data_IF_725470547914
#
_entry.id   IF_725470547914
#
_cell.length_a   1.000
_cell.length_b   1.000
_cell.length_c   1.000
_cell.angle_alpha   90.00
_cell.angle_beta   90.00
_cell.angle_gamma   90.00
#
_symmetry.space_group_name_H-M   'P 1'
#
loop_
_entity.id
_entity.type
_entity.pdbx_description
1 polymer ?
#
# COMPACT_ATOMS: atom_id res chain seq x y z
N UNK A 1 20.41 -39.95 -16.66
CA UNK A 1 19.57 -40.51 -17.34
C UNK A 1 19.67 -41.91 -17.68
N UNK A 2 19.37 -42.70 -17.81
CA UNK A 2 19.59 -44.12 -18.82
C UNK A 2 19.62 -43.64 -20.01
N UNK A 3 20.43 -44.70 -20.92
CA UNK A 3 20.40 -44.40 -22.53
C UNK A 3 19.21 -45.28 -22.94
N UNK A 4 19.47 -44.82 -23.96
CA UNK A 4 18.30 -45.19 -25.07
C UNK A 4 16.42 -45.73 -24.77
N UNK A 5 15.97 -44.40 -23.71
CA UNK A 5 14.79 -44.46 -23.30
C UNK A 5 14.20 -42.70 -24.08
N UNK A 6 13.34 -42.77 -24.76
CA UNK A 6 12.52 -42.03 -25.32
C UNK A 6 11.87 -41.05 -24.15
N UNK A 7 11.27 -41.69 -23.61
CA UNK A 7 10.31 -41.05 -22.59
C UNK A 7 10.85 -41.17 -21.05
N UNK A 8 10.98 -40.51 -20.28
CA UNK A 8 10.94 -39.91 -18.58
C UNK A 8 9.96 -39.55 -18.02
N UNK A 9 9.46 -39.94 -17.24
CA UNK A 9 8.27 -39.37 -16.50
C UNK A 9 8.85 -38.95 -14.81
N UNK A 10 9.57 -37.79 -14.53
CA UNK A 10 9.59 -37.66 -12.75
C UNK A 10 8.69 -37.12 -12.21
N UNK A 11 8.69 -37.57 -11.20
CA UNK A 11 7.25 -36.98 -10.42
C UNK A 11 7.94 -36.06 -9.31
N UNK A 12 7.74 -34.79 -8.79
CA UNK A 12 8.10 -33.71 -8.06
C UNK A 12 7.36 -33.94 -6.89
N UNK A 13 7.60 -34.64 -6.11
CA UNK A 13 7.34 -35.32 -4.81
C UNK A 13 7.34 -34.19 -3.68
N UNK A 14 6.54 -33.25 -2.91
CA UNK A 14 6.16 -31.91 -1.87
C UNK A 14 6.29 -30.83 -2.58
N UNK A 15 6.27 -30.64 -4.07
CA UNK A 15 6.11 -29.16 -4.60
C UNK A 15 4.44 -29.43 -4.48
N UNK A 16 4.00 -28.39 -3.40
CA UNK A 16 2.39 -28.20 -3.57
C UNK A 16 2.23 -26.76 -2.76
N UNK A 17 3.12 -26.42 -2.56
CA UNK A 17 3.24 -24.68 -2.55
C UNK A 17 3.73 -23.57 -3.32
N UNK A 18 2.36 -22.70 -3.66
CA UNK A 18 2.94 -21.50 -4.76
C UNK A 18 4.16 -20.79 -4.35
N UNK A 19 5.15 -20.68 -3.26
CA UNK A 19 6.10 -20.27 -3.20
C UNK A 19 7.32 -21.16 -3.19
N UNK A 20 7.01 -22.44 -3.88
CA UNK A 20 8.14 -22.96 -4.43
C UNK A 20 8.12 -23.00 -5.69
N UNK A 21 9.62 -22.22 -5.46
CA UNK A 21 9.83 -22.23 -7.42
C UNK A 21 11.55 -22.55 -7.39
N UNK A 22 11.43 -23.85 -8.46
CA UNK A 22 12.56 -23.94 -8.65
C UNK A 22 13.07 -23.83 -10.17
N UNK A 23 14.07 -23.42 -10.78
CA UNK A 23 14.77 -23.53 -12.01
C UNK A 23 14.95 -24.81 -12.21
N UNK A 24 14.91 -25.63 -13.12
CA UNK A 24 15.27 -26.81 -13.56
C UNK A 24 15.97 -26.51 -14.97
N UNK A 25 16.87 -27.29 -15.08
CA UNK A 25 18.03 -26.63 -16.15
C UNK A 25 18.54 -28.18 -16.64
N UNK A 26 17.73 -28.37 -17.87
CA UNK A 26 18.20 -29.75 -18.80
C UNK A 26 19.24 -29.43 -19.70
N UNK A 27 20.54 -29.94 -19.89
CA UNK A 27 21.48 -29.92 -20.57
C UNK A 27 21.52 -30.98 -21.35
N UNK A 28 21.82 -30.89 -22.74
CA UNK A 28 22.32 -31.75 -23.58
C UNK A 28 23.78 -31.83 -23.55
N UNK A 29 24.37 -32.83 -23.50
CA UNK A 29 25.65 -33.03 -23.07
C UNK A 29 26.32 -33.81 -24.23
N UNK A 30 26.27 -35.15 -25.04
CA UNK A 30 26.53 -35.67 -25.97
C UNK A 30 25.60 -36.33 -26.80
N UNK A 31 25.69 -36.18 -27.90
CA UNK A 31 24.81 -36.37 -29.01
C UNK A 31 25.46 -37.52 -30.01
N UNK A 32 24.97 -38.30 -30.58
CA UNK A 32 25.87 -38.97 -31.94
C UNK A 32 25.55 -38.47 -33.05
N UNK A 33 26.19 -38.98 -33.66
CA UNK A 33 26.73 -37.72 -35.11
C UNK A 33 25.69 -37.70 -36.03
N UNK A 34 25.08 -36.99 -35.96
CA UNK A 34 23.75 -36.70 -37.30
C UNK A 34 22.08 -36.70 -36.46
N UNK A 35 22.42 -36.78 -35.41
CA UNK A 35 21.15 -36.44 -34.25
C UNK A 35 21.34 -34.73 -33.91
N UNK A 36 19.87 -34.10 -33.92
CA UNK A 36 19.85 -32.83 -33.45
C UNK A 36 19.22 -33.00 -31.77
N UNK A 37 19.11 -33.81 -31.26
CA UNK A 37 18.76 -33.90 -29.73
C UNK A 37 17.16 -33.12 -29.49
N UNK A 38 16.44 -33.30 -30.76
CA UNK A 38 14.91 -32.69 -30.81
C UNK A 38 14.17 -33.60 -28.93
N UNK A 39 13.70 -32.66 -28.85
CA UNK A 39 12.70 -33.06 -27.57
C UNK A 39 11.83 -32.08 -27.20
N UNK A 40 10.80 -32.46 -26.37
CA UNK A 40 9.85 -31.83 -25.73
C UNK A 40 9.26 -32.13 -24.13
N UNK A 41 9.49 -31.13 -23.03
CA UNK A 41 9.29 -31.53 -21.88
C UNK A 41 7.91 -30.52 -21.57
N UNK A 42 7.03 -31.62 -21.23
CA UNK A 42 5.84 -30.99 -20.62
C UNK A 42 5.95 -31.23 -18.93
N UNK A 43 5.50 -29.93 -18.70
CA UNK A 43 5.06 -29.70 -17.01
C UNK A 43 3.60 -30.00 -16.68
N UNK A 44 2.77 -31.01 -16.11
CA UNK A 44 1.82 -31.22 -15.92
C UNK A 44 1.50 -31.04 -14.70
N UNK A 45 0.57 -29.74 -13.87
CA UNK A 45 -0.26 -29.87 -12.57
C UNK A 45 -1.16 -30.51 -12.89
N UNK A 46 -1.33 -32.10 -11.90
CA UNK A 46 -2.61 -32.50 -11.84
C UNK A 46 -4.44 -31.80 -11.09
N UNK A 47 -3.66 -30.86 -10.51
CA UNK A 47 -5.18 -30.05 -9.83
C UNK A 47 -5.73 -28.77 -10.67
N UNK A 48 -4.53 -28.59 -11.38
CA UNK A 48 -5.12 -26.64 -11.62
C UNK A 48 -5.19 -26.95 -13.96
N UNK A 49 -4.50 -28.35 -14.08
CA UNK A 49 -4.61 -28.09 -15.46
C UNK A 49 -3.67 -26.95 -15.96
N UNK A 50 -2.74 -26.47 -15.52
CA UNK A 50 -1.43 -25.17 -16.04
C UNK A 50 -0.58 -26.40 -16.92
N UNK A 51 -0.66 -26.80 -17.70
CA UNK A 51 0.08 -27.83 -18.25
C UNK A 51 1.07 -27.06 -19.33
N UNK A 52 2.66 -26.72 -19.29
CA UNK A 52 3.70 -26.13 -19.69
C UNK A 52 4.67 -26.82 -20.91
N UNK A 53 5.11 -26.79 -21.93
CA UNK A 53 5.57 -27.20 -22.93
C UNK A 53 7.12 -26.48 -23.09
N UNK A 54 8.30 -26.88 -23.22
CA UNK A 54 8.99 -26.59 -23.29
C UNK A 54 10.27 -27.11 -24.42
N UNK A 55 10.77 -27.05 -25.46
CA UNK A 55 11.28 -27.04 -26.19
C UNK A 55 12.65 -27.48 -25.73
N UNK A 56 13.35 -28.73 -26.19
CA UNK A 56 14.52 -28.99 -25.56
C UNK A 56 15.55 -28.33 -26.62
N UNK A 57 16.72 -27.53 -25.95
CA UNK A 57 17.80 -27.16 -26.82
C UNK A 57 18.71 -28.48 -27.78
N UNK A 58 18.59 -28.14 -28.79
CA UNK A 58 19.26 -28.91 -29.98
C UNK A 58 20.56 -29.58 -29.99
N UNK A 59 21.43 -27.91 -29.42
CA UNK A 59 22.67 -27.91 -30.11
C UNK A 59 23.31 -28.95 -28.38
N UNK A 60 24.87 -29.39 -28.23
CA UNK A 60 25.60 -29.85 -27.70
C UNK A 60 26.13 -28.83 -26.76
N UNK A 61 25.86 -29.29 -25.82
CA UNK A 61 26.05 -28.01 -24.59
C UNK A 61 24.71 -26.88 -24.31
N UNK A 62 23.77 -27.51 -25.54
CA UNK A 62 22.81 -26.55 -25.00
C UNK A 62 21.76 -26.49 -23.78
N UNK A 63 21.06 -25.42 -22.87
CA UNK A 63 21.24 -25.33 -21.91
C UNK A 63 18.83 -25.13 -21.87
N UNK A 64 18.27 -26.19 -22.03
CA UNK A 64 17.15 -25.61 -21.24
C UNK A 64 16.80 -25.21 -20.37
N UNK A 65 16.39 -23.82 -19.93
CA UNK A 65 16.31 -23.66 -18.26
C UNK A 65 15.02 -23.32 -18.08
N UNK A 66 13.94 -24.30 -17.35
CA UNK A 66 12.56 -24.58 -17.08
C UNK A 66 12.01 -23.76 -15.36
N UNK A 67 11.47 -23.04 -15.47
CA UNK A 67 10.83 -22.32 -14.42
C UNK A 67 9.81 -23.06 -13.87
N UNK A 68 9.73 -24.13 -13.08
CA UNK A 68 8.51 -24.79 -12.20
C UNK A 68 8.02 -24.31 -11.40
N UNK A 69 7.23 -24.14 -11.01
CA UNK A 69 6.25 -23.05 -10.33
C UNK A 69 4.69 -23.21 -10.54
N UNK A 70 4.39 -23.66 -9.25
CA UNK A 70 2.38 -23.65 -8.87
C UNK A 70 1.83 -22.42 -8.69
N UNK A 71 0.84 -22.01 -10.01
CA UNK A 71 -0.21 -20.74 -9.37
C UNK A 71 -1.25 -21.37 -8.36
N UNK A 72 -1.68 -22.33 -9.06
CA UNK A 72 -2.68 -22.72 -7.75
C UNK A 72 -2.56 -23.83 -6.69
N UNK A 73 -2.82 -23.47 -5.70
CA UNK A 73 -2.32 -24.42 -4.68
C UNK A 73 -3.21 -25.69 -4.87
N UNK A 74 -2.93 -26.89 -4.51
CA UNK A 74 -3.90 -27.99 -4.06
C UNK A 74 -4.98 -27.95 -3.58
N UNK A 75 -6.15 -28.13 -3.76
CA UNK A 75 -7.12 -28.01 -2.73
C UNK A 75 -7.43 -28.54 -1.75
N UNK A 76 -8.09 -28.03 -0.40
CA UNK A 76 -8.15 -28.97 0.67
C UNK A 76 -8.90 -29.81 0.50
N UNK A 77 -8.52 -31.14 0.86
CA UNK A 77 -8.92 -32.50 1.05
C UNK A 77 -8.73 -33.32 -0.12
N UNK A 78 -8.47 -33.24 -1.60
CA UNK A 78 -7.76 -33.73 -2.14
C UNK A 78 -6.43 -34.15 -1.79
N UNK A 79 -6.12 -35.40 -2.54
CA UNK A 79 -4.81 -36.05 -2.57
C UNK A 79 -4.91 -36.25 -3.88
N UNK A 80 -3.37 -35.61 -4.21
CA UNK A 80 -2.51 -35.98 -5.84
C UNK A 80 -1.57 -36.67 -5.61
N UNK A 81 -0.88 -37.04 -6.55
CA UNK A 81 0.51 -37.55 -6.87
C UNK A 81 1.44 -37.12 -6.52
N UNK A 82 1.59 -35.78 -6.85
CA UNK A 82 2.25 -34.39 -7.22
C UNK A 82 2.57 -34.04 -8.38
N UNK A 83 3.41 -33.21 -8.70
CA UNK A 83 3.46 -32.23 -9.86
C UNK A 83 4.50 -33.27 -10.60
N UNK A 84 4.23 -33.70 -12.09
CA UNK A 84 4.66 -34.65 -12.70
C UNK A 84 5.34 -33.50 -13.85
N UNK A 85 6.47 -34.28 -14.86
CA UNK A 85 7.65 -34.01 -15.74
C UNK A 85 7.54 -34.83 -16.66
N UNK A 86 6.92 -34.82 -17.77
CA UNK A 86 7.10 -35.65 -18.64
C UNK A 86 8.77 -35.10 -19.86
N UNK A 87 9.06 -35.72 -19.78
CA UNK A 87 10.40 -35.81 -20.89
C UNK A 87 10.00 -36.95 -22.01
N UNK A 88 10.43 -36.14 -22.78
CA UNK A 88 10.21 -36.79 -24.89
C UNK A 88 11.49 -36.26 -25.32
N UNK A 89 12.34 -37.04 -25.21
CA UNK A 89 13.99 -36.62 -25.28
C UNK A 89 14.51 -37.91 -26.35
N UNK A 90 15.80 -37.61 -27.05
CA UNK A 90 16.16 -38.29 -28.23
C UNK A 90 16.77 -39.19 -27.90
N UNK A 91 16.75 -40.83 -27.90
CA UNK A 91 17.13 -41.28 -26.91
C UNK A 91 18.30 -41.92 -27.52
N UNK A 92 19.12 -41.27 -28.59
CA UNK A 92 20.98 -41.27 -29.05
C UNK A 92 21.38 -39.84 -28.29
N UNK A 93 20.90 -39.48 -27.52
CA UNK A 93 21.27 -38.11 -26.75
C UNK A 93 21.69 -38.22 -25.21
N UNK A 94 22.44 -37.86 -24.62
CA UNK A 94 22.55 -37.69 -23.17
C UNK A 94 22.29 -36.18 -22.54
N UNK A 95 21.31 -36.42 -21.29
CA UNK A 95 20.69 -35.53 -20.74
C UNK A 95 21.17 -35.29 -19.24
N UNK A 96 21.40 -34.14 -18.65
CA UNK A 96 21.77 -34.25 -17.30
C UNK A 96 20.78 -33.08 -16.83
N UNK A 97 19.81 -33.32 -15.81
CA UNK A 97 18.50 -32.53 -15.25
C UNK A 97 19.15 -32.42 -14.07
N UNK A 98 19.72 -30.91 -13.52
CA UNK A 98 19.31 -30.57 -12.68
C UNK A 98 18.57 -29.54 -12.00
N UNK A 99 17.94 -28.89 -10.62
CA UNK A 99 17.17 -28.37 -9.82
C UNK A 99 18.04 -27.04 -8.58
N UNK A 100 17.57 -25.93 -8.96
CA UNK A 100 18.12 -24.80 -8.32
C UNK A 100 17.37 -24.06 -7.75
N UNK A 101 17.34 -23.51 -6.37
CA UNK A 101 16.08 -22.63 -5.77
C UNK A 101 16.60 -21.51 -6.49
N UNK A 102 15.65 -20.58 -7.30
CA UNK A 102 15.41 -19.14 -7.86
C UNK A 102 14.74 -18.62 -7.01
N UNK A 103 15.71 -17.55 -6.44
CA UNK A 103 15.45 -16.11 -5.55
C UNK A 103 14.43 -15.46 -6.54
N UNK A 104 14.82 -15.24 -7.76
CA UNK A 104 14.16 -14.05 -8.60
C UNK A 104 12.38 -14.80 -8.79
N UNK A 105 12.77 -15.78 -9.24
CA UNK A 105 11.11 -16.39 -9.36
C UNK A 105 10.31 -16.78 -8.06
N UNK A 106 11.26 -17.24 -6.77
CA UNK A 106 10.44 -16.84 -5.58
C UNK A 106 10.37 -15.77 -5.27
N UNK A 107 10.84 -14.43 -5.27
CA UNK A 107 10.44 -12.94 -5.52
C UNK A 107 8.99 -12.69 -6.12
N UNK A 108 9.26 -12.91 -7.66
CA UNK A 108 7.93 -13.04 -8.61
C UNK A 108 6.58 -13.14 -7.95
N UNK A 109 6.69 -14.60 -7.09
CA UNK A 109 5.44 -15.51 -7.05
C UNK A 109 4.97 -14.47 -5.26
N UNK A 110 6.22 -14.22 -4.59
CA UNK A 110 5.84 -13.39 -3.01
C UNK A 110 4.90 -11.81 -4.00
N UNK A 111 5.31 -11.67 -4.90
CA UNK A 111 5.06 -10.00 -5.26
C UNK A 111 3.41 -10.32 -5.88
N UNK A 112 3.32 -11.70 -6.73
CA UNK A 112 2.30 -11.71 -7.33
C UNK A 112 1.39 -12.07 -6.12
N UNK A 113 1.25 -12.78 -5.15
CA UNK A 113 0.13 -13.07 -4.10
C UNK A 113 0.15 -12.22 -3.02
N UNK A 114 1.14 -11.45 -2.81
CA UNK A 114 1.27 -10.41 -1.40
C UNK A 114 1.66 -9.33 -1.95
N UNK A 115 2.17 -9.04 -2.96
CA UNK A 115 2.35 -7.81 -3.45
C UNK A 115 1.36 -6.39 -2.87
N UNK A 116 -0.19 -6.89 -3.31
CA UNK A 116 -1.29 -6.34 -2.67
C UNK A 116 -0.89 -5.72 -0.89
N UNK A 117 0.28 -6.36 -0.19
CA UNK A 117 -0.29 -5.93 0.94
C UNK A 117 0.57 -5.20 1.38
N UNK A 118 1.86 -4.87 0.91
CA UNK A 118 2.77 -4.03 0.89
C UNK A 118 2.03 -2.96 1.28
N UNK A 119 1.88 -2.01 0.31
CA UNK A 119 1.07 -0.46 0.52
C UNK A 119 -0.32 -0.87 1.79
N UNK A 120 -1.00 -1.94 1.68
CA UNK A 120 -1.85 -1.81 2.46
C UNK A 120 -1.58 -1.54 4.00
N UNK A 121 0.14 -2.82 4.12
CA UNK A 121 0.85 -2.03 5.79
C UNK A 121 1.19 -0.48 5.89
N UNK A 122 1.87 -0.18 4.84
CA UNK A 122 1.94 0.94 4.35
C UNK A 122 0.78 2.16 4.82
N UNK A 123 0.10 2.06 4.46
CA UNK A 123 -1.12 2.70 4.68
C UNK A 123 -1.53 2.57 6.42
N UNK A 124 -1.79 1.42 6.62
CA UNK A 124 -2.05 1.34 8.10
C UNK A 124 -0.70 2.06 8.82
N UNK A 125 0.16 1.62 8.76
CA UNK A 125 1.57 2.60 9.75
C UNK A 125 1.25 3.94 9.79
N UNK A 126 1.05 4.40 8.36
CA UNK A 126 0.91 6.03 8.15
C UNK A 126 -0.34 6.11 8.70
N UNK A 127 -1.93 5.46 9.11
CA UNK A 127 -2.96 5.97 10.05
C UNK A 127 -2.72 5.65 11.15
N UNK A 128 -1.78 4.87 11.43
CA UNK A 128 -1.32 4.19 13.55
C UNK A 128 -0.49 5.79 13.82
N UNK A 129 0.02 6.28 12.50
CA UNK A 129 1.25 7.20 13.33
C UNK A 129 0.47 8.66 13.43
N UNK A 130 -0.69 8.65 12.39
CA UNK A 130 -1.25 10.19 12.30
C UNK A 130 -2.10 9.52 13.73
N UNK A 131 -2.77 8.37 14.00
CA UNK A 131 -3.60 8.34 15.16
C UNK A 131 -2.44 8.61 17.04
N UNK A 132 -1.31 8.11 16.89
CA UNK A 132 -0.30 8.27 17.70
C UNK A 132 -0.36 10.08 17.59
N UNK A 133 -0.34 10.80 16.80
CA UNK A 133 0.15 12.51 16.77
C UNK A 133 -1.38 12.94 17.49
N UNK A 134 -2.96 12.31 16.99
CA UNK A 134 -3.68 12.56 17.52
C UNK A 134 -3.58 12.57 19.20
N UNK A 135 -3.16 11.70 19.83
CA UNK A 135 -3.11 11.19 20.80
C UNK A 135 -1.96 12.08 21.88
N UNK A 136 -1.16 12.24 21.32
CA UNK A 136 0.24 13.12 21.67
C UNK A 136 -0.39 14.58 21.66
N UNK A 137 -1.24 14.89 21.10
CA UNK A 137 -1.68 16.33 20.39
C UNK A 137 -2.72 16.30 22.15
N UNK A 138 -3.40 15.11 22.16
CA UNK A 138 -4.66 15.13 23.92
C UNK A 138 -3.59 15.49 24.67
N UNK A 139 -2.36 14.34 24.66
CA UNK A 139 -1.94 14.48 26.41
C UNK A 139 -0.41 15.79 26.62
N UNK A 140 -0.23 16.16 25.42
CA UNK A 140 1.53 16.95 25.30
C UNK A 140 0.77 18.43 25.03
N UNK A 141 -0.54 18.55 24.03
CA UNK A 141 -0.35 19.77 23.71
C UNK A 141 0.47 19.80 22.20
N UNK A 142 1.42 19.13 22.08
CA UNK A 142 2.47 19.20 20.99
C UNK A 142 2.41 17.69 19.70
N UNK A 143 2.13 18.18 18.82
CA UNK A 143 2.29 17.59 17.63
C UNK A 143 3.48 16.94 17.10
N UNK A 144 4.04 15.90 17.57
CA UNK A 144 5.12 14.88 17.00
C UNK A 144 5.39 15.19 15.67
N UNK A 145 6.58 15.11 15.09
CA UNK A 145 6.97 14.75 13.69
C UNK A 145 6.64 13.21 13.18
N UNK A 146 5.64 13.14 12.09
CA UNK A 146 5.51 12.07 11.62
C UNK A 146 6.48 10.33 11.70
N UNK A 147 7.66 11.05 11.19
CA UNK A 147 8.81 10.17 11.36
C UNK A 147 8.80 9.70 12.79
N UNK A 148 9.06 10.37 13.79
CA UNK A 148 9.05 10.26 15.46
C UNK A 148 7.46 9.36 15.81
N UNK A 149 5.90 9.67 15.63
CA UNK A 149 5.11 8.99 15.66
C UNK A 149 5.35 8.14 15.36
N UNK A 150 5.76 7.09 13.61
CA UNK A 150 5.66 6.15 13.35
C UNK A 150 7.02 5.25 14.10
N UNK A 151 7.43 5.52 14.56
CA UNK A 151 8.80 4.97 15.34
C UNK A 151 8.26 4.25 16.68
N UNK A 152 7.69 5.78 17.80
CA UNK A 152 6.96 5.05 18.60
C UNK A 152 5.46 4.60 18.69
N UNK A 153 4.89 4.39 17.62
CA UNK A 153 3.56 3.70 17.67
C UNK A 153 3.50 1.98 17.51
N UNK A 154 4.55 1.51 18.38
CA UNK A 154 5.25 0.10 18.20
C UNK A 154 3.94 -0.95 17.74
N UNK A 155 3.56 -0.28 16.48
CA UNK A 155 2.64 -1.43 15.72
C UNK A 155 2.93 -2.47 14.79
N UNK A 156 4.18 -3.42 14.60
CA UNK A 156 4.46 -4.60 14.25
C UNK A 156 3.26 -5.71 14.59
N UNK A 157 3.67 -5.60 16.82
CA UNK A 157 2.50 -6.44 16.87
C UNK A 157 1.15 -6.96 16.76
N UNK A 158 0.66 -5.79 16.62
CA UNK A 158 -0.92 -5.32 16.70
C UNK A 158 -1.21 -5.46 14.90
N UNK A 159 -0.69 -4.93 13.86
CA UNK A 159 -0.81 -4.72 12.72
C UNK A 159 -0.22 -6.27 11.82
N UNK A 160 0.25 -7.19 12.59
CA UNK A 160 0.75 -8.47 12.23
C UNK A 160 0.03 -9.80 12.97
N UNK A 161 -0.34 -9.50 14.08
CA UNK A 161 -0.83 -10.59 14.58
C UNK A 161 -2.39 -10.96 15.13
N UNK A 162 -2.97 -9.50 15.20
CA UNK A 162 -4.31 -9.57 14.99
C UNK A 162 -5.10 -9.56 13.51
N UNK A 163 -4.84 -9.16 12.59
CA UNK A 163 -5.14 -9.71 11.43
C UNK A 163 -5.00 -10.96 10.98
N UNK A 164 -3.90 -11.92 11.49
CA UNK A 164 -3.99 -12.90 11.20
C UNK A 164 -4.73 -14.29 12.55
N UNK A 165 -4.91 -13.66 13.58
CA UNK A 165 -5.50 -14.18 14.86
C UNK A 165 -7.54 -13.90 14.04
N UNK A 166 -7.29 -13.08 13.35
CA UNK A 166 -8.99 -12.75 12.88
C UNK A 166 -9.36 -14.29 11.62
N UNK A 167 -8.07 -13.74 10.37
CA UNK A 167 -8.58 -14.56 9.89
C UNK A 167 -8.27 -15.78 9.62
N UNK A 168 -7.85 -16.16 10.98
CA UNK A 168 -7.53 -17.72 11.06
C UNK A 168 -9.11 -18.34 11.89
N UNK A 169 -9.70 -17.23 12.58
CA UNK A 169 -10.62 -17.79 13.50
C UNK A 169 -11.86 -17.64 12.24
N UNK A 170 -12.07 -16.97 11.65
CA UNK A 170 -12.67 -16.44 10.48
C UNK A 170 -13.27 -17.71 9.31
N UNK A 171 -11.87 -18.42 9.05
CA UNK A 171 -11.72 -19.56 8.28
C UNK A 171 -12.48 -20.26 8.03
N UNK A 172 -13.11 -21.35 9.07
CA UNK A 172 -14.11 -22.16 9.63
C UNK A 172 -15.60 -21.59 9.12
N UNK A 173 -16.23 -20.31 9.26
CA UNK A 173 -16.92 -19.70 9.17
C UNK A 173 -17.63 -19.26 7.35
N UNK A 174 -16.28 -18.81 6.71
CA UNK A 174 -16.39 -18.84 5.05
C UNK A 174 -16.24 -20.16 4.72
N UNK A 175 -15.85 -21.14 4.65
CA UNK A 175 -16.22 -22.33 4.36
C UNK A 175 -17.60 -22.89 4.45
N UNK A 176 -18.06 -22.26 4.56
CA UNK A 176 -19.71 -22.89 4.82
C UNK A 176 -20.31 -21.42 4.01
N UNK A 177 -19.98 -20.68 3.59
CA UNK A 177 -20.70 -19.20 2.97
C UNK A 177 -20.78 -18.76 1.99
N UNK A 178 -19.22 -18.54 1.37
CA UNK A 178 -18.38 -17.96 0.88
C UNK A 178 -17.15 -18.70 0.46
N UNK A 179 -17.49 -18.72 -1.70
CA UNK A 179 -16.04 -19.42 -1.91
C UNK A 179 -14.95 -18.69 -1.76
N UNK A 180 -13.52 -19.66 -1.19
CA UNK A 180 -12.68 -19.74 -0.46
C UNK A 180 -11.59 -18.83 -1.21
N UNK A 181 -11.15 -17.60 -0.95
CA UNK A 181 -10.12 -16.96 -1.12
C UNK A 181 -9.29 -17.89 -2.23
N UNK A 182 -8.81 -17.10 -3.06
CA UNK A 182 -7.34 -17.84 -3.60
C UNK A 182 -6.32 -18.22 -2.85
N UNK A 183 -6.26 -17.42 -2.32
CA UNK A 183 -4.90 -17.62 -1.63
C UNK A 183 -5.12 -18.06 0.25
N UNK A 184 -3.83 -18.61 0.65
CA UNK A 184 -3.47 -18.98 1.80
C UNK A 184 -3.83 -20.51 1.81
N UNK A 185 -3.30 -21.60 1.37
CA UNK A 185 -2.30 -22.84 2.07
C UNK A 185 -1.45 -22.68 2.81
N UNK A 186 -1.03 -21.34 3.14
CA UNK A 186 0.23 -21.50 3.88
C UNK A 186 -0.27 -21.42 5.27
N UNK A 187 0.75 -22.54 6.25
CA UNK A 187 0.64 -22.84 7.33
C UNK A 187 0.81 -22.15 8.01
N UNK A 188 0.07 -21.66 9.01
CA UNK A 188 0.06 -20.77 10.02
C UNK A 188 1.39 -19.82 10.63
N UNK A 189 2.87 -20.58 10.48
CA UNK A 189 3.78 -20.14 10.83
C UNK A 189 4.92 -19.19 9.45
N UNK A 190 4.60 -19.96 8.30
CA UNK A 190 4.82 -19.29 7.11
C UNK A 190 4.19 -18.16 6.56
N UNK A 191 2.78 -18.28 7.25
CA UNK A 191 2.11 -16.61 6.55
C UNK A 191 2.74 -15.63 7.46
N UNK A 192 3.18 -15.95 8.90
CA UNK A 192 3.30 -14.53 9.98
C UNK A 192 4.93 -14.12 9.60
N UNK A 193 5.81 -15.41 9.05
CA UNK A 193 7.23 -14.68 8.57
C UNK A 193 6.93 -14.03 7.11
N UNK A 194 6.18 -14.47 6.51
CA UNK A 194 5.64 -13.64 4.86
C UNK A 194 5.40 -12.04 5.67
N UNK A 195 4.55 -12.33 6.19
CA UNK A 195 3.84 -11.40 6.92
C UNK A 195 4.80 -10.24 7.61
N UNK A 196 5.90 -10.76 8.53
CA UNK A 196 6.50 -9.82 8.84
C UNK A 196 7.60 -9.27 7.89
N UNK A 197 8.00 -9.76 6.98
CA UNK A 197 8.62 -9.36 5.55
C UNK A 197 8.25 -8.36 4.39
N UNK A 198 6.99 -8.64 4.60
CA UNK A 198 6.36 -7.34 4.10
C UNK A 198 5.73 -6.27 4.82
N UNK A 199 5.55 -5.96 6.35
CA UNK A 199 5.84 -5.10 7.39
C UNK A 199 6.73 -4.62 7.34
N UNK A 200 8.08 -5.01 7.08
CA UNK A 200 9.40 -4.40 7.07
C UNK A 200 9.61 -3.66 5.82
N UNK A 201 9.25 -4.18 4.68
CA UNK A 201 8.82 -3.68 3.35
C UNK A 201 8.10 -2.46 3.47
N UNK A 202 7.08 -2.67 3.68
CA UNK A 202 5.90 -1.17 4.53
C UNK A 202 6.46 -0.21 4.70
N UNK A 203 7.11 -0.38 6.05
CA UNK A 203 8.11 -0.06 7.39
C UNK A 203 8.92 1.06 6.57
N UNK A 204 9.70 0.23 5.66
CA UNK A 204 11.04 1.00 4.48
C UNK A 204 10.16 2.35 3.87
N UNK A 205 9.11 1.51 2.83
CA UNK A 205 8.47 2.53 1.99
C UNK A 205 7.79 3.61 2.80
N UNK A 206 6.73 3.53 3.97
CA UNK A 206 6.74 4.44 4.97
C UNK A 206 7.66 5.66 5.40
N UNK A 207 9.01 5.42 5.43
CA UNK A 207 9.68 5.79 5.56
C UNK A 207 10.66 7.06 4.75
N UNK A 208 10.57 6.27 3.64
CA UNK A 208 11.11 6.88 2.36
C UNK A 208 9.93 7.81 2.33
N UNK A 209 9.01 7.44 1.98
CA UNK A 209 7.63 8.83 1.49
C UNK A 209 7.23 10.07 2.68
N UNK A 210 7.57 9.62 4.14
CA UNK A 210 7.55 10.40 5.21
C UNK A 210 9.24 11.42 5.21
N UNK A 211 9.79 11.15 4.66
CA UNK A 211 11.35 11.78 4.77
C UNK A 211 11.01 12.62 2.95
N UNK A 212 10.64 11.60 2.32
CA UNK A 212 10.23 12.67 1.14
C UNK A 212 9.53 13.71 1.31
N UNK A 213 8.49 13.55 1.48
CA UNK A 213 7.29 14.61 1.71
C UNK A 213 8.01 15.89 3.02
N UNK A 214 8.62 15.21 4.12
CA UNK A 214 8.96 16.42 4.81
C UNK A 214 10.17 17.12 4.22
N UNK A 215 11.08 16.68 3.66
CA UNK A 215 12.38 17.15 3.19
C UNK A 215 11.76 18.32 1.65
N UNK A 216 10.53 17.96 1.04
CA UNK A 216 10.05 18.79 -0.20
C UNK A 216 9.14 20.04 0.68
N UNK A 217 8.43 19.59 1.44
CA UNK A 217 8.05 20.81 2.35
C UNK A 217 8.57 21.75 3.09
N UNK A 218 9.77 21.07 3.38
CA UNK A 218 11.29 21.87 4.27
C UNK A 218 11.76 22.62 2.96
N UNK A 219 12.36 22.13 2.15
CA UNK A 219 12.58 22.64 0.63
C UNK A 219 12.20 24.43 -0.09
N UNK A 220 10.38 23.39 -0.19
CA UNK A 220 10.16 24.47 -0.51
C UNK A 220 9.46 25.54 0.67
N UNK A 221 9.44 25.65 1.89
CA UNK A 221 8.68 26.01 2.57
C UNK A 221 9.96 26.98 2.49
N UNK A 222 11.15 27.03 2.88
CA UNK A 222 12.32 27.79 2.96
C UNK A 222 12.60 28.78 1.28
N UNK A 223 12.47 28.44 0.27
CA UNK A 223 12.05 28.71 -0.67
C UNK A 223 10.78 29.97 -1.14
N UNK A 224 9.80 30.00 -0.47
CA UNK A 224 8.34 30.12 -0.20
C UNK A 224 8.21 31.42 0.55
N UNK A 225 9.16 31.06 2.00
CA UNK A 225 9.49 32.41 3.31
C UNK A 225 11.02 33.46 2.78
N UNK A 226 11.96 32.73 1.18
CA UNK A 226 12.63 33.91 0.81
C UNK A 226 11.99 34.66 -0.06
N UNK A 227 10.84 33.83 -0.99
CA UNK A 227 9.92 34.71 -2.33
C UNK A 227 9.36 35.91 -1.00
N UNK A 228 8.96 35.31 0.47
CA UNK A 228 7.79 36.59 0.87
C UNK A 228 9.18 37.47 1.75
N UNK A 229 9.87 37.60 1.45
CA UNK A 229 11.29 37.92 2.48
C UNK A 229 10.87 39.38 3.37
N UNK A 230 10.30 40.16 1.91
CA UNK A 230 9.62 41.45 2.33
C UNK A 230 8.30 42.08 3.31
N UNK A 231 7.96 41.10 4.10
CA UNK A 231 6.64 40.58 5.16
C UNK A 231 7.17 39.94 6.19
N UNK A 232 8.31 39.34 6.34
CA UNK A 232 8.76 38.47 7.36
C UNK A 232 8.97 39.38 8.63
N UNK A 233 8.97 40.78 9.34
CA UNK A 233 8.94 41.31 10.43
C UNK A 233 7.87 41.32 11.13
N UNK A 234 6.59 40.56 10.83
CA UNK A 234 5.38 40.79 11.56
C UNK A 234 5.41 39.13 11.28
N UNK A 235 5.82 38.06 11.68
CA UNK A 235 5.61 37.40 12.47
C UNK A 235 5.21 36.74 13.66
N UNK A 236 3.75 37.07 13.55
CA UNK A 236 2.70 37.06 14.96
C UNK A 236 1.82 35.66 14.78
N UNK A 237 1.81 34.30 15.16
CA UNK A 237 0.63 33.45 15.58
C UNK A 237 -0.28 33.69 15.98
N UNK A 238 -1.49 33.98 15.79
CA UNK A 238 -2.28 34.54 17.44
C UNK A 238 -3.20 33.13 17.55
N UNK A 239 -2.99 32.98 18.53
CA UNK A 239 -3.49 32.08 19.55
C UNK A 239 -4.94 32.05 19.33
N UNK A 240 -5.77 31.35 18.33
CA UNK A 240 -7.12 31.17 17.72
C UNK A 240 -7.65 30.25 18.48
N UNK A 241 -8.94 30.32 19.06
CA UNK A 241 -9.86 29.26 19.99
C UNK A 241 -10.53 28.36 18.76
N UNK A 242 -10.97 29.66 17.92
CA UNK A 242 -12.36 29.02 17.31
C UNK A 242 -11.59 28.92 15.74
N UNK A 243 -12.64 28.40 15.13
CA UNK A 243 -12.02 27.75 13.53
C UNK A 243 -12.66 29.03 12.69
N UNK A 244 -12.02 29.77 12.17
CA UNK A 244 -12.25 30.69 11.31
C UNK A 244 -12.12 30.44 9.88
N UNK A 245 -13.63 30.57 9.21
CA UNK A 245 -13.82 30.18 7.83
C UNK A 245 -13.65 31.54 7.01
N UNK A 246 -12.44 30.62 5.84
CA UNK A 246 -12.39 31.37 4.75
C UNK A 246 -12.97 31.00 3.71
N UNK A 247 -13.92 32.15 3.37
CA UNK A 247 -14.58 32.43 2.11
C UNK A 247 -13.88 31.51 0.87
N UNK A 248 -12.47 32.12 0.32
CA UNK A 248 -11.76 31.07 -0.79
C UNK A 248 -11.99 29.59 -0.48
N UNK A 249 -11.46 28.88 0.85
CA UNK A 249 -11.45 27.70 1.56
C UNK A 249 -12.63 27.32 1.03
N UNK A 250 -13.28 28.06 1.44
CA UNK A 250 -15.00 26.90 1.60
C UNK A 250 -15.26 27.14 -0.19
N UNK A 251 -15.05 28.20 -1.06
CA UNK A 251 -15.02 28.30 -2.49
C UNK A 251 -14.69 27.31 -3.23
N UNK A 252 -13.41 26.88 -3.22
CA UNK A 252 -12.41 25.87 -3.52
C UNK A 252 -12.52 24.37 -3.25
N UNK A 253 -13.19 24.01 -2.02
CA UNK A 253 -13.93 22.92 -1.39
C UNK A 253 -14.95 21.99 -2.78
N UNK A 254 -15.67 23.38 -2.30
CA UNK A 254 -17.05 22.99 -3.59
C UNK A 254 -16.87 22.86 -4.98
N UNK A 255 -15.75 23.77 -5.56
CA UNK A 255 -15.88 23.53 -6.76
C UNK A 255 -14.68 22.32 -6.66
N UNK A 256 -13.89 21.59 -5.88
CA UNK A 256 -13.48 20.18 -6.25
C UNK A 256 -14.27 19.11 -5.75
N UNK A 257 -15.36 19.31 -5.23
CA UNK A 257 -16.54 18.42 -4.73
C UNK A 257 -17.23 18.49 -6.29
N UNK A 258 -17.85 19.71 -6.44
CA UNK A 258 -18.35 19.52 -7.83
C UNK A 258 -17.65 18.83 -9.25
N UNK A 259 -15.85 19.17 -9.60
CA UNK A 259 -15.52 18.40 -10.20
C UNK A 259 -15.69 17.54 -10.13
N UNK A 260 -15.42 16.57 -8.92
CA UNK A 260 -15.36 14.97 -8.60
C UNK A 260 -16.70 14.50 -9.05
N UNK A 261 -18.08 15.13 -9.17
CA UNK A 261 -19.23 14.56 -9.64
C UNK A 261 -19.55 14.71 -10.85
N UNK A 262 -18.99 16.15 -11.58
CA UNK A 262 -18.79 16.22 -12.86
C UNK A 262 -18.53 15.55 -13.68
N UNK A 263 -17.07 15.28 -13.71
CA UNK A 263 -15.72 15.18 -14.37
C UNK A 263 -15.16 13.16 -13.81
N UNK A 264 -14.09 13.40 -12.97
CA UNK A 264 -13.94 12.46 -12.49
C UNK A 264 -13.23 12.48 -11.00
N UNK A 265 -13.69 11.58 -9.88
CA UNK A 265 -13.06 11.82 -8.48
C UNK A 265 -11.53 11.52 -8.69
N UNK A 266 -10.90 10.82 -9.20
CA UNK A 266 -9.42 10.96 -9.40
C UNK A 266 -8.81 12.26 -10.03
N UNK A 267 -9.70 13.21 -10.73
CA UNK A 267 -8.92 14.68 -11.14
C UNK A 267 -9.28 15.35 -10.12
N UNK A 268 -10.40 15.41 -8.97
CA UNK A 268 -10.26 16.40 -8.06
C UNK A 268 -9.65 16.03 -6.52
N UNK A 269 -8.91 14.91 -6.56
CA UNK A 269 -7.90 14.17 -5.47
C UNK A 269 -6.86 14.83 -6.37
N UNK A 270 -6.58 14.93 -7.20
CA UNK A 270 -5.05 14.84 -7.61
C UNK A 270 -4.67 16.68 -7.58
N UNK A 271 -5.81 17.64 -7.47
CA UNK A 271 -5.82 19.02 -8.06
C UNK A 271 -6.10 19.26 -6.25
N UNK A 272 -6.89 18.68 -5.80
CA UNK A 272 -6.44 18.61 -4.50
C UNK A 272 -5.53 18.70 -3.07
N UNK A 273 -4.81 17.18 -4.20
CA UNK A 273 -3.60 17.28 -3.59
C UNK A 273 -2.46 18.47 -3.87
N UNK A 274 -2.90 18.35 -5.09
CA UNK A 274 -1.59 20.07 -5.36
C UNK A 274 -2.10 21.35 -4.50
N UNK A 275 -3.01 21.38 -4.29
CA UNK A 275 -3.67 22.43 -3.29
C UNK A 275 -3.15 22.45 -1.50
N UNK A 276 -3.28 21.04 -1.13
CA UNK A 276 -3.13 20.33 0.09
C UNK A 276 -1.03 20.79 0.36
N UNK A 277 -0.61 20.84 -0.76
CA UNK A 277 0.93 20.70 -0.91
C UNK A 277 1.53 22.32 -0.81
N UNK A 278 0.63 22.87 -1.29
CA UNK A 278 0.67 24.76 -1.50
C UNK A 278 0.58 25.20 -0.23
N UNK A 279 -0.36 24.37 0.37
CA UNK A 279 -0.79 24.63 1.94
C UNK A 279 0.04 24.70 2.60
N UNK A 280 0.38 23.27 2.71
CA UNK A 280 1.56 22.41 3.65
C UNK A 280 2.73 23.35 3.38
N UNK A 281 3.52 23.86 2.44
CA UNK A 281 4.20 24.66 1.89
C UNK A 281 4.64 25.84 2.63
N UNK A 282 3.02 26.44 2.80
CA UNK A 282 3.97 27.90 3.67
C UNK A 282 3.29 27.93 4.99
N UNK A 283 2.73 26.93 5.29
CA UNK A 283 2.65 26.56 6.83
C UNK A 283 3.76 26.16 7.27
N UNK A 284 4.46 25.36 6.48
CA UNK A 284 5.90 24.21 6.80
C UNK A 284 6.89 25.76 7.21
N UNK A 285 7.14 26.78 5.73
CA UNK A 285 7.81 27.57 6.05
C UNK A 285 7.19 28.84 7.15
N UNK A 286 6.31 29.26 7.48
CA UNK A 286 5.62 30.61 8.54
C UNK A 286 6.40 29.62 9.95
N UNK A 287 5.34 28.26 10.26
CA UNK A 287 5.55 27.69 11.70
C UNK A 287 7.07 27.13 11.88
N UNK A 288 7.86 26.65 10.73
CA UNK A 288 9.23 26.66 11.28
C UNK A 288 10.23 27.74 11.34
N UNK A 289 9.65 29.07 10.85
CA UNK A 289 10.19 30.51 11.05
C UNK A 289 10.16 30.97 12.66
N UNK A 290 8.72 30.59 12.88
CA UNK A 290 8.51 30.61 14.44
C UNK A 290 9.07 29.64 14.92
N UNK A 291 8.89 28.33 14.81
CA UNK A 291 9.55 27.38 15.71
C UNK A 291 11.53 27.49 16.20
N UNK A 292 11.53 28.05 15.52
CA UNK A 292 13.32 28.50 15.64
C UNK A 292 13.60 30.12 16.49
N UNK A 293 12.33 30.88 16.35
CA UNK A 293 12.22 32.07 17.05
C UNK A 293 11.81 32.01 18.77
N UNK A 294 10.97 31.10 18.14
CA UNK A 294 9.60 30.97 20.03
C UNK A 294 10.12 29.37 20.65
N UNK A 295 10.55 28.84 19.80
CA UNK A 295 10.46 27.58 20.77
C UNK A 295 9.42 26.58 20.05
N UNK A 296 9.45 25.66 20.54
CA UNK A 296 8.29 24.28 20.17
C UNK A 296 7.11 24.54 20.72
N UNK A 297 5.99 24.82 20.45
CA UNK A 297 4.61 25.06 20.76
C UNK A 297 3.99 24.04 20.12
N UNK A 298 2.42 23.86 20.18
CA UNK A 298 1.39 22.90 20.18
C UNK A 298 1.08 23.74 18.64
N UNK A 299 1.22 25.04 18.42
CA UNK A 299 0.83 25.47 17.09
C UNK A 299 1.40 25.79 16.09
N UNK A 300 2.68 25.99 16.75
CA UNK A 300 4.17 25.40 15.64
C UNK A 300 4.88 24.39 15.28
N UNK A 301 4.03 22.88 15.88
CA UNK A 301 4.10 22.35 15.60
C UNK A 301 3.18 21.65 14.76
N UNK A 302 1.39 22.31 14.60
CA UNK A 302 0.78 21.81 13.37
C UNK A 302 0.86 21.36 12.42
N UNK A 303 2.05 21.80 11.42
CA UNK A 303 2.61 21.47 10.35
C UNK A 303 3.10 20.04 9.84
N UNK A 304 3.66 19.14 11.07
CA UNK A 304 3.52 18.27 11.00
C UNK A 304 2.47 17.16 10.96
N UNK A 305 1.14 17.40 11.74
CA UNK A 305 0.18 17.10 11.35
C UNK A 305 -0.70 16.92 9.79
N UNK A 306 -0.28 18.48 9.54
CA UNK A 306 -0.52 18.79 7.84
C UNK A 306 0.39 17.93 6.59
N UNK A 307 1.73 17.40 7.25
CA UNK A 307 2.25 16.59 6.30
C UNK A 307 2.06 14.63 6.58
N UNK A 308 1.21 14.68 7.91
CA UNK A 308 0.86 13.35 7.83
C UNK A 308 -0.61 13.40 6.70
N UNK A 309 -1.70 14.22 7.12
CA UNK A 309 -2.47 14.25 6.19
C UNK A 309 -1.96 14.45 4.59
N UNK A 310 -0.98 15.14 3.97
CA UNK A 310 -0.61 15.19 2.76
C UNK A 310 -0.14 13.95 2.17
N UNK A 311 0.88 13.26 3.25
CA UNK A 311 0.76 11.74 2.59
C UNK A 311 -0.01 10.96 2.65
N UNK A 312 -1.24 10.72 3.81
CA UNK A 312 -2.25 9.82 3.09
C UNK A 312 -3.22 10.46 2.52
N UNK A 313 -3.46 11.45 1.80
CA UNK A 313 -3.99 11.91 0.90
C UNK A 313 -3.09 11.43 -0.43
N UNK A 314 -1.89 11.35 -0.73
CA UNK A 314 -0.67 11.21 -1.96
C UNK A 314 -1.42 9.95 -2.30
N UNK A 315 -1.22 8.92 -1.24
CA UNK A 315 -1.96 7.33 -1.37
C UNK A 315 -3.30 7.33 -1.77
N UNK A 316 -3.50 7.84 -1.52
CA UNK A 316 -5.19 8.12 -2.13
C UNK A 316 -4.87 8.78 -3.74
N UNK A 317 -4.48 9.50 -3.95
CA UNK A 317 -4.30 9.97 -5.06
C UNK A 317 -3.53 8.63 -6.19
N UNK A 318 -2.41 8.36 -5.51
CA UNK A 318 -1.51 7.57 -6.54
C UNK A 318 -2.83 5.77 -6.52
N UNK A 319 -3.86 6.16 -5.71
CA UNK A 319 -4.42 5.04 -6.07
C UNK A 319 -5.63 4.91 -7.05
N UNK A 320 -5.62 6.70 -7.35
CA UNK A 320 -6.80 6.84 -8.17
C UNK A 320 -6.49 7.16 -9.37
N UNK A 321 -4.80 7.39 -9.69
CA UNK A 321 -4.49 6.90 -11.01
C UNK A 321 -4.88 6.57 -12.25
N UNK A 322 -4.79 5.05 -12.48
CA UNK A 322 -5.26 4.32 -13.24
C UNK A 322 -6.68 4.93 -13.68
N UNK A 323 -8.16 5.25 -13.13
CA UNK A 323 -9.04 6.37 -13.07
C UNK A 323 -8.56 7.62 -13.56
N UNK A 324 -8.06 8.19 -13.27
CA UNK A 324 -7.38 9.26 -14.17
C UNK A 324 -6.93 9.31 -15.37
N UNK A 325 -6.15 7.92 -15.76
CA UNK A 325 -5.40 8.12 -17.21
C UNK A 325 -6.92 7.27 -17.82
N UNK A 326 -7.35 7.00 -17.50
CA UNK A 326 -8.88 6.09 -18.26
C UNK A 326 -9.56 7.36 -18.65
N UNK A 327 -9.73 8.45 -17.89
CA UNK A 327 -10.61 9.86 -17.67
C UNK A 327 -9.77 10.17 -19.24
N UNK A 328 -8.53 10.63 -18.50
CA UNK A 328 -7.92 11.27 -19.77
C UNK A 328 -8.17 10.75 -21.53
N UNK A 329 -7.77 9.28 -21.50
CA UNK A 329 -8.03 8.47 -22.45
C UNK A 329 -9.39 8.90 -23.19
N UNK A 330 -10.41 8.84 -22.03
CA UNK A 330 -11.64 8.39 -22.80
C UNK A 330 -12.50 10.21 -22.84
N UNK A 331 -11.03 11.21 -22.72
CA UNK A 331 -11.62 12.85 -23.07
C UNK A 331 -12.87 13.19 -24.05
N UNK A 332 -11.95 12.79 -25.21
CA UNK A 332 -12.43 13.02 -26.78
C UNK A 332 -14.09 12.37 -26.61
N UNK A 333 -14.95 11.64 -25.72
CA UNK A 333 -16.02 10.76 -26.00
C UNK A 333 -17.29 11.23 -24.72
N UNK A 334 -16.41 11.36 -23.55
CA UNK A 334 -17.35 11.85 -22.46
C UNK A 334 -16.26 12.57 -21.64
N UNK A 335 -17.10 13.53 -21.01
CA UNK A 335 -16.59 14.76 -20.33
C UNK A 335 -16.60 14.20 -18.75
N UNK A 336 -17.35 13.10 -17.93
CA UNK A 336 -17.74 12.56 -17.03
C UNK A 336 -17.07 10.80 -17.18
N UNK A 337 -16.57 10.54 -16.67
CA UNK A 337 -16.02 8.96 -16.16
C UNK A 337 -17.15 7.60 -15.58
N UNK A 338 -17.64 7.57 -16.52
CA UNK A 338 -19.34 6.75 -16.34
C UNK A 338 -19.10 5.55 -15.00
N UNK A 339 -19.63 5.20 -14.19
CA UNK A 339 -19.87 4.60 -12.93
C UNK A 339 -18.32 4.95 -12.11
N UNK A 340 -17.66 5.36 -11.31
CA UNK A 340 -16.21 6.26 -11.10
C UNK A 340 -16.40 5.61 -9.68
N UNK A 341 -15.72 4.36 -9.18
CA UNK A 341 -15.72 3.42 -8.00
C UNK A 341 -15.34 4.91 -6.08
N UNK A 342 -14.52 5.77 -6.88
CA UNK A 342 -14.03 6.52 -6.06
C UNK A 342 -14.70 7.92 -5.65
N UNK A 343 -16.13 7.65 -6.62
CA UNK A 343 -16.68 9.51 -5.95
C UNK A 343 -17.08 9.54 -4.79
N UNK A 344 -17.71 8.57 -4.15
CA UNK A 344 -18.12 8.51 -2.48
C UNK A 344 -17.04 8.86 -1.74
N UNK A 345 -15.70 8.27 -1.46
CA UNK A 345 -14.71 8.62 -0.76
C UNK A 345 -13.86 9.77 -1.04
N UNK A 346 -14.28 10.04 -2.78
CA UNK A 346 -13.58 11.77 -2.74
C UNK A 346 -14.38 12.86 -2.35
N UNK A 347 -15.13 12.83 -2.31
CA UNK A 347 -16.31 13.45 -2.19
C UNK A 347 -16.27 13.54 -0.33
N UNK A 348 -16.44 12.58 0.13
CA UNK A 348 -16.09 12.70 1.86
C UNK A 348 -14.90 13.16 2.19
N UNK A 349 -13.53 13.04 1.40
CA UNK A 349 -12.50 13.47 1.66
C UNK A 349 -12.17 14.70 1.36
N UNK A 350 -12.84 15.53 0.55
CA UNK A 350 -13.20 16.88 0.46
C UNK A 350 -13.97 17.49 0.89
N UNK A 351 -15.33 16.91 1.50
CA UNK A 351 -15.91 17.49 2.27
C UNK A 351 -15.39 18.00 3.71
N UNK A 352 -14.29 16.71 4.06
CA UNK A 352 -13.27 16.83 5.48
C UNK A 352 -12.70 18.37 5.72
N UNK A 353 -11.68 18.59 3.81
CA UNK A 353 -11.14 19.33 3.90
C UNK A 353 -11.48 21.30 4.03
N UNK A 354 -12.88 21.33 4.23
CA UNK A 354 -13.48 22.21 4.61
C UNK A 354 -13.34 22.36 5.86
N UNK A 355 -13.26 21.56 6.50
CA UNK A 355 -12.30 22.12 8.30
C UNK A 355 -11.33 22.02 8.00
N UNK A 356 -10.50 20.74 7.40
CA UNK A 356 -9.54 20.70 8.04
C UNK A 356 -7.92 21.93 6.74
N UNK A 357 -8.74 22.41 6.04
CA UNK A 357 -7.80 23.44 5.05
C UNK A 357 -7.86 24.64 6.07
N UNK A 358 -8.85 25.20 6.85
CA UNK A 358 -8.72 26.38 7.64
C UNK A 358 -7.64 26.78 8.57
N UNK A 359 -6.88 28.24 8.88
CA UNK A 359 -5.86 28.04 8.83
C UNK A 359 -5.63 28.10 10.08
N UNK A 360 -6.44 28.07 11.32
CA UNK A 360 -6.38 27.59 12.63
C UNK A 360 -6.22 26.36 13.32
N UNK A 361 -6.17 25.08 12.16
CA UNK A 361 -6.34 24.17 12.36
C UNK A 361 -4.75 23.12 12.29
N UNK A 362 -4.54 22.82 12.97
CA UNK A 362 -5.32 21.97 14.17
C UNK A 362 -5.28 22.53 15.41
N UNK A 363 -6.37 22.66 15.94
CA UNK A 363 -6.62 23.39 17.23
C UNK A 363 -6.12 22.32 18.31
N UNK A 364 -5.14 22.97 19.25
CA UNK A 364 -4.61 21.59 20.08
C UNK A 364 -5.57 21.81 21.51
N UNK A 365 -6.63 22.77 21.88
CA UNK A 365 -7.36 22.50 22.79
C UNK A 365 -9.01 22.45 22.41
N UNK A 366 -8.71 20.71 22.48
CA UNK A 366 -10.22 20.54 21.25
C UNK A 366 -10.27 18.90 22.35
N UNK A 367 -11.51 18.81 22.65
CA UNK A 367 -11.77 17.40 23.90
C UNK A 367 -11.83 16.66 22.24
N UNK A 368 -11.74 15.11 22.76
CA UNK A 368 -11.78 13.66 21.94
C UNK A 368 -10.98 13.50 21.17
N UNK A 369 -9.95 13.88 21.27
CA UNK A 369 -8.29 13.56 19.93
C UNK A 369 -8.13 12.00 20.27
N UNK A 370 -8.25 11.48 21.76
CA UNK A 370 -8.25 10.39 22.35
C UNK A 370 -8.91 9.26 21.85
N UNK A 371 -10.27 9.51 21.74
CA UNK A 371 -11.21 8.95 21.33
C UNK A 371 -11.29 8.86 19.57
N UNK A 372 -10.66 9.81 18.98
CA UNK A 372 -10.73 9.86 17.37
C UNK A 372 -9.49 9.02 17.36
N UNK A 373 -8.33 9.30 17.93
CA UNK A 373 -6.83 8.57 17.80
C UNK A 373 -7.07 6.80 17.84
N UNK A 374 -7.64 6.03 18.82
CA UNK A 374 -8.50 5.33 18.97
C UNK A 374 -9.31 4.34 18.00
N UNK A 375 -10.33 5.29 17.19
CA UNK A 375 -10.87 5.05 15.88
C UNK A 375 -10.22 4.81 14.93
N UNK A 376 -9.50 5.95 14.92
CA UNK A 376 -7.94 5.52 13.69
C UNK A 376 -7.27 4.18 13.65
N UNK A 377 -6.60 3.92 14.82
CA UNK A 377 -5.97 2.85 15.51
C UNK A 377 -6.88 1.77 14.62
N UNK A 378 -8.27 1.27 15.01
CA UNK A 378 -9.31 0.60 14.94
C UNK A 378 -9.14 0.02 12.97
N UNK A 379 -9.20 1.45 12.57
CA UNK A 379 -9.61 1.78 11.18
C UNK A 379 -7.95 0.86 10.55
N UNK A 380 -6.67 1.29 11.19
CA UNK A 380 -5.75 0.50 10.51
C UNK A 380 -5.67 -0.64 10.56
N UNK A 381 -6.16 -1.38 11.70
CA UNK A 381 -6.22 -2.79 11.51
C UNK A 381 -7.41 -3.36 10.37
N UNK A 382 -8.54 -2.66 10.30
CA UNK A 382 -9.42 -3.12 9.27
C UNK A 382 -8.36 -2.97 7.90
N UNK A 383 -7.78 -1.81 7.60
CA UNK A 383 -7.28 -1.90 6.71
C UNK A 383 -5.68 -2.75 6.44
N UNK A 384 -5.37 -3.38 6.92
CA UNK A 384 -4.71 -4.69 6.70
C UNK A 384 -5.29 -5.71 6.17
N UNK A 385 -6.56 -6.10 6.98
CA UNK A 385 -7.51 -7.37 6.89
C UNK A 385 -8.67 -7.32 5.41
N UNK A 386 -8.76 -5.95 5.34
CA UNK A 386 -9.89 -5.86 4.02
C UNK A 386 -9.00 -5.13 2.15
N UNK A 387 -7.62 -4.36 2.79
CA UNK A 387 -7.56 -3.91 1.62
C UNK A 387 -6.29 -4.86 1.06
N UNK A 388 -5.61 -6.23 1.23
CA UNK A 388 -5.08 -6.95 0.81
C UNK A 388 -5.88 -8.06 -0.70
N UNK A 389 -7.04 -8.10 0.01
CA UNK A 389 -8.57 -8.27 -1.46
C UNK A 389 -8.73 -7.27 -2.05
N UNK A 390 -8.80 -5.79 -1.59
CA UNK A 390 -9.54 -4.71 -2.21
C UNK A 390 -8.56 -3.60 -2.27
N UNK A 391 -7.52 -3.89 -2.92
CA UNK A 391 -6.60 -2.16 -2.75
C UNK A 391 -7.24 -0.84 -2.60
N UNK A 392 -8.45 -0.82 -3.28
CA UNK A 392 -9.40 0.77 -3.44
C UNK A 392 -9.63 0.88 -2.30
N UNK A 393 -9.93 -0.51 -1.06
CA UNK A 393 -10.56 0.25 -0.20
C UNK A 393 -10.14 1.05 0.80
N UNK A 394 -8.80 1.12 0.64
CA UNK A 394 -7.75 1.75 1.38
C UNK A 394 -8.03 3.25 1.28
N UNK A 395 -8.66 3.80 0.04
CA UNK A 395 -9.84 4.96 0.22
C UNK A 395 -10.53 5.37 1.08
N UNK A 396 -11.24 4.33 1.41
CA UNK A 396 -12.57 4.35 2.54
C UNK A 396 -12.23 4.76 4.20
N UNK A 397 -10.70 4.01 4.57
CA UNK A 397 -10.45 4.30 5.84
C UNK A 397 -9.86 5.71 6.17
N UNK A 398 -8.99 6.20 4.34
CA UNK A 398 -8.19 6.84 4.92
C UNK A 398 -9.32 8.24 4.65
N UNK A 399 -10.56 8.45 3.92
CA UNK A 399 -11.23 9.14 4.05
C UNK A 399 -12.20 9.71 5.76
N UNK A 400 -12.53 7.80 5.95
CA UNK A 400 -13.01 7.82 7.23
C UNK A 400 -12.80 8.52 8.67
N UNK A 401 -10.81 8.30 8.32
CA UNK A 401 -10.03 8.96 9.08
C UNK A 401 -10.14 10.58 9.69
N UNK A 402 -10.29 10.89 8.38
CA UNK A 402 -10.54 12.61 7.91
C UNK A 402 -11.59 12.92 8.21
N UNK A 403 -13.03 12.27 7.84
CA UNK A 403 -14.02 12.86 8.29
C UNK A 403 -14.47 13.33 9.40
N UNK A 404 -13.62 11.43 10.71
CA UNK A 404 -13.08 12.02 12.21
C UNK A 404 -12.82 12.82 12.59
N UNK A 405 -11.49 13.29 12.06
CA UNK A 405 -10.63 14.45 12.26
C UNK A 405 -11.25 15.86 12.19
N UNK A 406 -12.07 15.71 11.34
CA UNK A 406 -13.05 17.14 10.87
C UNK A 406 -14.11 17.23 11.63
N UNK A 407 -15.35 16.19 11.48
CA UNK A 407 -15.73 15.90 13.03
C UNK A 407 -15.32 16.48 14.66
N UNK A 408 -14.52 15.88 14.56
CA UNK A 408 -13.35 16.12 16.06
C UNK A 408 -13.05 17.40 16.56
N UNK A 409 -12.79 18.40 15.32
CA UNK A 409 -12.09 19.38 15.06
C UNK A 409 -13.38 20.66 15.34
N UNK A 410 -14.90 20.68 14.70
CA UNK A 410 -15.35 21.12 14.61
C UNK A 410 -16.78 21.11 15.97
N UNK A 411 -16.69 19.52 16.28
CA UNK A 411 -17.34 19.64 17.74
C UNK A 411 -16.82 19.39 18.91
N UNK A 412 -15.15 18.76 19.11
CA UNK A 412 -14.82 18.98 20.44
C UNK A 412 -14.43 20.70 20.91
N UNK A 413 -15.19 21.66 20.66
CA UNK A 413 -15.35 23.17 21.32
C UNK A 413 -14.93 22.81 22.75
N UNK A 414 -13.62 23.43 23.17
CA UNK A 414 -13.27 23.40 24.94
C UNK A 414 -13.82 24.76 25.03
N UNK A 415 -14.86 24.94 25.99
CA UNK A 415 -15.82 26.03 26.53
C UNK A 415 -14.84 27.01 27.43
N UNK A 416 -14.14 26.30 28.03
CA UNK A 416 -13.59 27.00 29.40
C UNK A 416 -11.99 27.37 29.15
N UNK A 417 -11.59 27.62 27.68
CA UNK A 417 -10.44 28.65 27.58
C UNK A 417 -11.23 29.56 27.37
N UNK A 418 -10.23 30.63 27.88
CA UNK A 418 -10.73 32.11 27.56
C UNK A 418 -10.05 32.71 26.63
N UNK A 419 -10.67 33.15 25.66
CA UNK A 419 -10.23 33.78 24.33
C UNK A 419 -9.60 35.26 24.93
N UNK A 420 -8.42 34.88 24.89
CA UNK A 420 -7.33 36.09 24.90
C UNK A 420 -6.42 36.77 23.53
#
# INVERSE_FOLDING_TARGET
>A
MTEGALFYNVTLLGLDHVLQSYLYSLETRVCRTGTQGEGLVRYVVPWAHEDRFFHVGTAAGALTRMALEIQNPVPEGEHYPGVRLELYLDPECSYTLWAQFSLEHFLGQVVKYYGAMVPAYSAAQLLWAFAFQLSAISDTGLCPSPLSALSQAKTAFVLILLPTAIQGLMRPMESSFLPQPDVVSARSLENVSVRCGLYLLATGLSVVAILGFSAAALFLGRLWMRWQWNQSEKLTLKKQTDITWSRFTLMLTFFLVATSLTTCAALALWLGLGISCIKLVGRSGYQRALEDRKGTTGITTGWHLHTSISILWAYCAILALPALLVWVHNLAYSWRLPQDPHVACSVALLLSTLVLWQTPVPLVHRFYYKRTSTFICFLSVLCVLYCPLKLYSMMHFVAAAFAALAVQQLVGRDATVKQE
#
